data_IF_993335156537
#
_entry.id   IF_993335156537
#
_cell.length_a   1.000
_cell.length_b   1.000
_cell.length_c   1.000
_cell.angle_alpha   90.00
_cell.angle_beta   90.00
_cell.angle_gamma   90.00
#
_symmetry.space_group_name_H-M   'P 1'
#
loop_
_entity.id
_entity.type
_entity.pdbx_description
1 polymer ?
#
# COMPACT_ATOMS: atom_id res chain seq x y z
N UNK A 1 -7.26 28.26 -18.51
CA UNK A 1 -7.06 26.80 -18.06
C UNK A 1 -6.11 27.06 -16.66
N UNK A 2 -6.50 26.86 -15.73
CA UNK A 2 -5.24 26.65 -14.48
C UNK A 2 -4.56 25.39 -14.45
N UNK A 3 -3.43 25.89 -14.87
CA UNK A 3 -2.49 24.45 -14.96
C UNK A 3 -2.13 24.04 -13.17
N UNK A 4 -2.16 22.82 -13.21
CA UNK A 4 -1.79 22.39 -12.06
C UNK A 4 -0.42 22.72 -11.57
N UNK A 5 -0.55 22.44 -9.69
CA UNK A 5 0.43 22.99 -9.28
C UNK A 5 1.82 22.63 -9.71
N UNK A 6 2.03 21.58 -10.20
CA UNK A 6 3.11 20.27 -10.37
C UNK A 6 3.23 20.77 -12.31
N UNK A 7 2.56 21.73 -13.06
CA UNK A 7 2.34 22.05 -14.53
C UNK A 7 1.62 21.04 -15.20
N UNK A 8 1.32 19.73 -14.48
CA UNK A 8 0.14 18.82 -15.61
C UNK A 8 -1.05 19.38 -16.08
N UNK A 9 -1.46 18.54 -17.13
CA UNK A 9 -2.88 18.80 -17.63
C UNK A 9 -3.55 18.04 -16.35
N UNK A 10 -4.73 18.38 -16.37
CA UNK A 10 -6.01 17.63 -15.98
C UNK A 10 -6.11 16.09 -16.05
N UNK A 11 -6.07 15.85 -16.82
CA UNK A 11 -6.18 14.67 -17.40
C UNK A 11 -5.36 13.62 -17.29
N UNK A 12 -4.21 14.56 -16.98
CA UNK A 12 -2.70 13.73 -16.85
C UNK A 12 -1.90 13.23 -15.75
N UNK A 13 -1.96 11.94 -15.92
CA UNK A 13 -1.30 11.71 -14.34
C UNK A 13 -0.39 11.93 -13.84
N UNK A 14 0.62 11.62 -12.84
CA UNK A 14 1.55 11.77 -12.11
C UNK A 14 3.00 10.80 -13.05
N UNK A 15 4.16 10.80 -12.82
CA UNK A 15 5.05 10.15 -13.04
C UNK A 15 4.95 9.08 -12.40
N UNK A 16 4.85 7.67 -13.01
CA UNK A 16 4.21 6.26 -12.07
C UNK A 16 5.84 5.33 -12.29
N UNK A 17 6.64 4.88 -11.49
CA UNK A 17 7.57 4.02 -11.30
C UNK A 17 6.81 3.07 -10.84
N UNK A 18 7.62 1.35 -10.99
CA UNK A 18 7.43 0.48 -10.20
C UNK A 18 9.02 -0.27 -10.29
N UNK A 19 9.43 -0.27 -9.22
CA UNK A 19 10.89 -1.15 -8.87
C UNK A 19 10.74 -2.24 -7.91
N UNK A 20 10.47 -3.54 -9.08
CA UNK A 20 10.21 -5.13 -8.89
C UNK A 20 11.59 -5.75 -7.96
N UNK A 21 11.27 -6.95 -6.93
CA UNK A 21 12.16 -7.19 -6.06
C UNK A 21 13.02 -6.35 -5.21
N UNK A 22 12.27 -5.24 -4.57
CA UNK A 22 12.84 -4.41 -4.06
C UNK A 22 13.10 -4.73 -2.61
N UNK A 23 12.39 -6.29 -2.13
CA UNK A 23 12.83 -6.99 -0.91
C UNK A 23 13.20 -8.27 -1.14
N UNK A 24 14.04 -8.52 -0.53
CA UNK A 24 14.93 -10.17 -1.09
C UNK A 24 14.21 -11.11 -0.19
N UNK A 25 13.50 -10.58 0.76
CA UNK A 25 12.96 -11.94 1.42
C UNK A 25 11.25 -12.46 1.41
N UNK A 26 10.50 -11.17 0.46
CA UNK A 26 9.42 -11.19 -0.24
C UNK A 26 9.52 -12.20 -1.14
N UNK A 27 8.34 -13.35 -1.06
CA UNK A 27 8.32 -13.77 -2.78
C UNK A 27 7.84 -12.89 -3.72
N UNK A 28 7.03 -11.76 -3.69
CA UNK A 28 7.32 -10.51 -4.71
C UNK A 28 7.05 -9.25 -4.01
N UNK A 29 7.93 -8.48 -4.48
CA UNK A 29 8.13 -7.10 -3.93
C UNK A 29 7.93 -6.07 -4.58
N UNK A 30 7.55 -5.02 -4.40
CA UNK A 30 7.68 -3.41 -5.25
C UNK A 30 7.52 -2.50 -4.59
N UNK A 31 8.89 -1.24 -4.78
CA UNK A 31 8.48 -0.22 -4.74
C UNK A 31 7.81 0.37 -5.85
N UNK A 32 6.31 1.09 -5.55
CA UNK A 32 5.68 1.89 -6.64
C UNK A 32 5.52 2.92 -5.84
N UNK A 33 6.02 3.91 -7.04
CA UNK A 33 6.02 5.93 -6.98
C UNK A 33 5.05 6.29 -8.03
N UNK A 34 4.55 7.40 -7.58
CA UNK A 34 3.01 8.06 -8.30
C UNK A 34 3.51 9.75 -8.12
N UNK A 35 4.78 10.33 -8.44
CA UNK A 35 5.57 11.34 -8.15
C UNK A 35 5.73 11.21 -6.92
N UNK A 36 5.63 12.13 -5.78
CA UNK A 36 6.52 11.65 -4.95
C UNK A 36 5.93 10.92 -3.85
N UNK A 37 4.34 9.82 -3.98
CA UNK A 37 3.57 9.03 -3.12
C UNK A 37 4.18 7.76 -3.66
N UNK A 38 5.11 7.18 -2.65
CA UNK A 38 5.85 6.36 -2.65
C UNK A 38 5.09 5.11 -1.59
N UNK A 39 4.77 3.57 -2.19
CA UNK A 39 4.59 2.52 -1.63
C UNK A 39 4.82 1.36 -1.54
N UNK A 40 5.81 0.61 -0.65
CA UNK A 40 6.28 -0.55 -0.60
C UNK A 40 5.44 -1.25 -0.42
N UNK A 41 4.92 -2.29 -1.37
CA UNK A 41 4.40 -3.57 -1.63
C UNK A 41 5.30 -4.61 -1.46
N UNK A 42 4.56 -5.74 -0.14
CA UNK A 42 5.28 -7.10 -0.20
C UNK A 42 3.98 -8.02 -0.54
N UNK A 43 4.00 -9.06 -0.83
CA UNK A 43 3.08 -10.19 -1.20
C UNK A 43 4.18 -11.30 -0.54
N UNK A 44 3.60 -12.12 0.66
CA UNK A 44 3.79 -13.17 1.01
C UNK A 44 3.00 -14.20 0.76
N UNK A 45 3.09 -15.64 1.37
CA UNK A 45 2.78 -16.69 1.29
C UNK A 45 3.02 -17.48 2.30
N UNK A 46 1.65 -17.47 2.99
CA UNK A 46 1.07 -18.53 3.98
C UNK A 46 0.15 -20.07 3.07
N UNK A 47 0.94 -21.39 3.60
CA UNK A 47 0.49 -22.18 3.19
C UNK A 47 -0.99 -22.59 4.04
N UNK A 48 -2.31 -22.63 3.38
CA UNK A 48 -3.21 -22.48 3.51
C UNK A 48 -4.29 -21.49 3.56
N UNK A 49 -5.36 -21.69 3.77
CA UNK A 49 -6.60 -20.61 3.88
C UNK A 49 -7.60 -19.94 5.64
N UNK A 50 -7.97 -19.01 5.34
CA UNK A 50 -8.93 -18.79 6.86
C UNK A 50 -10.12 -19.85 7.04
N UNK A 51 -10.06 -20.34 8.15
CA UNK A 51 -10.94 -21.27 8.54
C UNK A 51 -12.76 -21.18 8.06
N UNK A 52 -12.76 -20.45 7.86
CA UNK A 52 -14.02 -20.18 6.91
C UNK A 52 -14.20 -20.43 5.27
N UNK A 53 -13.41 -20.85 5.07
CA UNK A 53 -12.68 -20.98 3.57
C UNK A 53 -12.09 -23.01 3.47
N UNK A 54 -12.11 -23.44 4.56
CA UNK A 54 -11.32 -24.56 4.10
C UNK A 54 -12.48 -25.38 3.35
N UNK A 55 -11.71 -26.70 2.66
CA UNK A 55 -12.43 -27.18 1.68
C UNK A 55 -13.01 -26.84 0.56
N UNK A 56 -13.61 -25.45 0.60
CA UNK A 56 -14.07 -25.00 -0.79
C UNK A 56 -13.14 -25.10 -2.05
N UNK A 57 -12.07 -25.23 -1.89
CA UNK A 57 -10.80 -25.31 -3.25
C UNK A 57 -10.39 -24.54 -3.81
N UNK A 58 -10.79 -23.02 -2.51
CA UNK A 58 -10.49 -21.49 -3.39
C UNK A 58 -8.66 -21.46 -2.07
N UNK A 59 -8.44 -20.15 -3.28
CA UNK A 59 -7.51 -19.32 -2.03
C UNK A 59 -7.79 -18.28 -1.72
N UNK A 60 -6.97 -17.81 -1.08
CA UNK A 60 -7.68 -16.68 -0.19
C UNK A 60 -6.53 -15.41 -0.74
N UNK A 61 -7.03 -14.13 -0.75
CA UNK A 61 -5.61 -12.92 -0.37
C UNK A 61 -5.88 -11.90 0.79
N UNK A 62 -5.36 -11.53 1.61
CA UNK A 62 -5.22 -10.24 2.53
C UNK A 62 -4.50 -9.70 2.50
N UNK A 63 -4.98 -8.05 2.83
CA UNK A 63 -3.76 -7.23 2.81
C UNK A 63 -3.83 -6.28 4.00
N UNK A 64 -2.42 -5.99 4.53
CA UNK A 64 -2.40 -4.95 5.24
C UNK A 64 -1.58 -3.74 4.81
N UNK A 65 -2.24 -2.57 5.44
CA UNK A 65 -1.72 -1.17 5.37
C UNK A 65 -0.96 -0.25 6.62
N UNK A 66 -0.04 0.62 6.02
CA UNK A 66 0.35 1.45 7.19
C UNK A 66 1.33 2.48 6.72
N UNK A 67 0.99 3.80 7.53
CA UNK A 67 1.88 5.00 7.16
C UNK A 67 3.15 4.90 8.41
N UNK A 68 4.15 5.14 7.62
CA UNK A 68 5.19 5.46 8.64
C UNK A 68 5.06 7.49 9.06
N UNK A 69 5.58 7.04 10.19
CA UNK A 69 4.92 8.52 10.56
C UNK A 69 5.36 9.80 9.48
N UNK A 70 6.26 9.72 8.97
CA UNK A 70 7.16 10.79 8.27
C UNK A 70 6.84 10.60 6.86
N UNK A 71 5.42 10.10 6.38
CA UNK A 71 4.67 9.75 4.85
C UNK A 71 4.35 11.14 4.52
N UNK A 72 4.03 11.87 5.55
CA UNK A 72 3.22 13.04 5.45
C UNK A 72 4.39 14.37 5.62
N UNK A 73 3.67 15.57 5.17
CA UNK A 73 4.36 16.72 5.62
C UNK A 73 4.90 16.99 6.98
N UNK A 74 3.50 16.74 8.19
CA UNK A 74 4.19 16.76 9.35
C UNK A 74 3.73 15.41 10.08
N UNK A 75 4.70 15.40 10.92
CA UNK A 75 4.68 13.88 11.61
C UNK A 75 3.39 13.62 12.01
N UNK A 76 2.95 12.35 11.83
CA UNK A 76 1.49 11.79 12.29
C UNK A 76 2.21 10.37 13.32
N UNK A 77 1.56 10.21 14.14
CA UNK A 77 1.29 8.82 15.03
C UNK A 77 1.42 7.64 14.21
N UNK A 78 1.73 6.32 14.90
CA UNK A 78 1.41 5.40 14.15
C UNK A 78 0.23 4.47 14.85
N UNK A 79 -0.51 4.19 13.88
CA UNK A 79 -2.02 3.82 14.35
C UNK A 79 -2.59 2.41 15.58
N UNK A 80 -1.15 1.97 15.04
CA UNK A 80 -1.06 0.85 16.04
C UNK A 80 -0.73 1.15 18.05
N UNK A 81 -0.34 2.64 17.64
CA UNK A 81 0.07 3.32 19.19
C UNK A 81 -1.51 4.18 19.65
N UNK A 82 -2.06 4.20 19.06
CA UNK A 82 -3.35 5.18 18.88
C UNK A 82 -4.66 4.20 19.66
N UNK A 83 -4.60 3.16 19.43
CA UNK A 83 -5.47 1.50 19.62
C UNK A 83 -6.77 1.74 18.88
N UNK A 84 -6.44 2.95 17.49
CA UNK A 84 -7.79 3.21 16.68
C UNK A 84 -7.43 3.01 15.14
N UNK A 85 -7.94 1.94 14.40
CA UNK A 85 -7.43 1.86 13.20
C UNK A 85 -7.95 3.17 12.22
N UNK A 86 -7.14 3.71 11.76
CA UNK A 86 -7.68 4.88 11.09
C UNK A 86 -8.43 4.41 9.66
N UNK A 87 -9.05 5.42 9.08
CA UNK A 87 -10.08 4.83 7.65
C UNK A 87 -9.73 4.40 6.69
N UNK A 88 -8.39 4.72 6.37
CA UNK A 88 -7.48 3.76 4.92
C UNK A 88 -7.01 2.50 5.93
N UNK A 89 -6.65 2.53 6.59
CA UNK A 89 -6.49 1.13 7.12
C UNK A 89 -7.78 -0.07 6.92
N UNK A 90 -8.82 0.50 7.49
CA UNK A 90 -9.96 -0.32 7.68
C UNK A 90 -10.76 -0.62 6.42
N UNK A 91 -10.36 0.56 4.88
CA UNK A 91 -10.91 0.00 4.16
C UNK A 91 -9.84 -0.83 3.10
N UNK A 92 -8.85 -0.88 3.73
CA UNK A 92 -7.62 -2.45 3.06
C UNK A 92 -7.17 -4.13 3.51
N UNK A 93 -7.77 -3.47 5.49
CA UNK A 93 -7.44 -4.96 5.64
C UNK A 93 -9.15 -5.83 5.57
#
# INVERSE_FOLDING_TARGET
MATRSDGRDSAQLRPVTFERGWLEQAEGSTLVSFGRTRVLCAASFTPGVPRWLRDSGRGWVTAEYAMLPRSTNTRSDRESVKGRLGGRTQEIS
#
